data_IF_634297673450
#
_entry.id   IF_634297673450
#
_cell.length_a   1.000
_cell.length_b   1.000
_cell.length_c   1.000
_cell.angle_alpha   90.00
_cell.angle_beta   90.00
_cell.angle_gamma   90.00
#
_symmetry.space_group_name_H-M   'P 1'
#
loop_
_entity.id
_entity.type
_entity.pdbx_description
1 polymer ?
#
# COMPACT_ATOMS: atom_id res chain seq x y z
N UNK A 1 19.09 -2.12 35.93
CA UNK A 1 19.49 -2.16 37.62
C UNK A 1 21.18 -2.99 38.06
N UNK A 2 21.90 -1.94 37.89
CA UNK A 2 23.11 -1.83 38.35
C UNK A 2 23.89 -2.36 39.99
N UNK A 3 24.06 -3.78 40.03
CA UNK A 3 24.56 -3.73 41.74
C UNK A 3 25.91 -3.54 41.47
N UNK A 4 26.36 -2.67 42.71
CA UNK A 4 27.65 -2.77 42.91
C UNK A 4 28.03 -3.55 44.35
N UNK A 5 28.83 -4.69 44.54
CA UNK A 5 29.53 -5.03 45.16
C UNK A 5 31.30 -4.69 45.36
N UNK A 6 31.24 -4.10 46.80
CA UNK A 6 32.70 -3.98 47.11
C UNK A 6 32.91 -4.80 47.82
N UNK A 7 34.18 -5.62 47.47
CA UNK A 7 34.77 -6.98 47.95
C UNK A 7 36.57 -5.79 48.72
N UNK A 8 36.36 -6.07 49.87
CA UNK A 8 37.63 -5.48 50.14
C UNK A 8 38.54 -6.69 51.22
N UNK A 9 39.33 -7.28 50.18
CA UNK A 9 40.32 -8.36 50.60
C UNK A 9 41.80 -7.74 50.57
N UNK A 10 42.40 -7.52 51.78
CA UNK A 10 44.07 -7.43 52.17
C UNK A 10 44.71 -5.77 51.26
N UNK A 11 43.72 -4.57 51.67
CA UNK A 11 43.97 -3.77 51.60
C UNK A 11 43.91 -2.93 50.25
N UNK A 12 43.32 -3.61 49.20
CA UNK A 12 43.08 -3.15 48.07
C UNK A 12 41.67 -3.39 47.31
N UNK A 13 40.90 -2.18 46.96
CA UNK A 13 39.94 -2.05 46.62
C UNK A 13 40.00 -2.45 44.79
N UNK A 14 38.80 -3.73 44.70
CA UNK A 14 38.62 -4.02 43.09
C UNK A 14 37.12 -4.04 43.35
N UNK A 15 37.14 -3.42 42.04
CA UNK A 15 35.81 -3.24 41.25
C UNK A 15 35.52 -3.77 40.71
N UNK A 16 34.33 -4.93 41.05
CA UNK A 16 34.31 -6.11 39.85
C UNK A 16 33.13 -5.73 38.85
N UNK A 17 33.10 -5.49 38.04
CA UNK A 17 31.77 -5.24 36.90
C UNK A 17 31.73 -6.40 36.52
N UNK A 18 30.24 -7.14 37.27
CA UNK A 18 29.61 -7.90 36.74
C UNK A 18 28.30 -7.67 35.99
N UNK A 19 28.82 -7.78 34.65
CA UNK A 19 27.89 -7.17 33.52
C UNK A 19 26.69 -8.90 32.99
N UNK A 20 25.39 -8.71 33.65
CA UNK A 20 24.31 -9.75 34.00
C UNK A 20 24.09 -9.47 32.32
N UNK A 21 24.41 -11.16 31.33
CA UNK A 21 24.26 -10.94 30.38
C UNK A 21 22.23 -11.69 30.57
N UNK A 22 21.60 -10.31 30.83
CA UNK A 22 20.13 -10.62 30.21
C UNK A 22 19.95 -10.03 28.92
N UNK A 23 20.38 -10.84 27.85
CA UNK A 23 20.73 -10.14 26.52
C UNK A 23 19.28 -10.94 25.63
N UNK A 24 18.28 -11.87 25.75
CA UNK A 24 17.63 -12.64 25.03
C UNK A 24 15.98 -12.45 25.13
N UNK A 25 15.65 -11.85 26.35
CA UNK A 25 14.31 -11.19 26.62
C UNK A 25 13.78 -10.41 26.16
N UNK A 26 14.96 -8.76 25.69
CA UNK A 26 14.17 -7.82 25.73
C UNK A 26 14.51 -7.43 24.13
N UNK A 27 14.89 -8.72 23.34
CA UNK A 27 15.55 -8.31 22.06
C UNK A 27 13.69 -9.05 21.45
N UNK A 28 13.01 -10.05 21.95
CA UNK A 28 11.50 -10.20 21.77
C UNK A 28 10.50 -9.39 21.89
N UNK A 29 10.55 -8.54 23.00
CA UNK A 29 9.65 -7.50 23.55
C UNK A 29 10.16 -6.48 22.86
N UNK A 30 11.03 -5.97 22.28
CA UNK A 30 11.52 -4.44 21.34
C UNK A 30 10.71 -4.86 20.44
N UNK A 31 11.18 -6.27 19.36
CA UNK A 31 10.59 -6.94 18.41
C UNK A 31 9.17 -6.74 18.25
N UNK A 32 8.16 -6.98 19.78
CA UNK A 32 6.71 -7.45 19.29
C UNK A 32 6.18 -5.35 19.23
N UNK A 33 6.88 -4.85 20.17
CA UNK A 33 6.70 -3.47 20.28
C UNK A 33 6.57 -2.95 19.17
N UNK A 34 7.66 -3.30 18.04
CA UNK A 34 8.07 -2.45 16.64
C UNK A 34 6.78 -3.13 16.17
N UNK A 35 6.60 -3.93 15.57
CA UNK A 35 5.67 -4.58 15.47
C UNK A 35 4.17 -3.84 15.37
N UNK A 36 4.11 -4.10 16.98
CA UNK A 36 2.11 -3.21 17.28
C UNK A 36 2.34 -2.21 16.85
N UNK A 37 3.54 -1.52 16.92
CA UNK A 37 4.01 -0.30 16.76
C UNK A 37 3.23 0.54 14.90
N UNK A 38 4.52 -0.19 14.09
CA UNK A 38 3.99 -0.10 13.50
C UNK A 38 2.81 -1.04 12.75
N UNK A 39 2.27 -1.90 13.14
CA UNK A 39 0.85 -2.00 12.90
C UNK A 39 -0.73 -0.98 13.48
N UNK A 40 0.06 -0.45 14.76
CA UNK A 40 -1.48 0.38 14.70
C UNK A 40 -1.26 1.84 13.94
N UNK A 41 0.26 2.19 13.33
CA UNK A 41 0.02 3.33 12.34
C UNK A 41 -0.46 3.09 10.99
N UNK A 42 -0.56 1.83 10.72
CA UNK A 42 -1.10 1.37 9.17
C UNK A 42 -2.38 1.33 9.23
N UNK A 43 -3.10 1.36 10.63
CA UNK A 43 -4.46 1.04 10.80
C UNK A 43 -4.76 2.37 10.98
N UNK A 44 -4.08 3.48 11.47
CA UNK A 44 -4.62 4.83 10.95
C UNK A 44 -3.89 5.41 10.28
N UNK A 45 -3.58 4.72 9.38
CA UNK A 45 -3.22 5.33 7.98
C UNK A 45 -4.25 5.35 7.23
N UNK A 46 -5.03 4.09 7.32
CA UNK A 46 -5.86 3.43 6.90
C UNK A 46 -7.24 4.30 7.43
N UNK A 47 -7.41 4.20 8.17
CA UNK A 47 -8.41 5.65 8.99
C UNK A 47 -8.34 6.52 8.44
N UNK A 48 -7.26 7.43 8.23
CA UNK A 48 -6.64 8.58 7.91
C UNK A 48 -6.98 8.54 5.96
N UNK A 49 -6.83 7.57 5.33
CA UNK A 49 -7.20 7.30 3.67
C UNK A 49 -8.87 7.64 3.73
N UNK A 50 -10.11 6.91 4.65
CA UNK A 50 -11.31 6.37 4.05
C UNK A 50 -11.37 7.96 4.74
N UNK A 51 -11.27 9.21 5.91
CA UNK A 51 -11.64 10.26 5.91
C UNK A 51 -11.28 11.22 4.83
N UNK A 52 -10.08 11.62 4.29
CA UNK A 52 -9.94 12.36 3.32
C UNK A 52 -10.39 11.67 1.81
N UNK A 53 -11.06 10.40 1.96
CA UNK A 53 -11.32 10.11 0.56
C UNK A 53 -13.08 10.50 0.79
N UNK A 54 -13.66 10.68 1.80
CA UNK A 54 -15.01 11.19 2.15
C UNK A 54 -15.12 12.75 2.01
N UNK A 55 -13.81 13.51 2.26
CA UNK A 55 -13.72 14.74 2.29
C UNK A 55 -13.51 15.08 1.02
N UNK A 56 -12.86 14.63 -0.26
CA UNK A 56 -12.87 15.15 -1.01
C UNK A 56 -13.63 15.01 -2.44
N UNK A 57 -14.79 14.25 -1.87
CA UNK A 57 -15.53 13.12 -2.72
C UNK A 57 -15.28 12.31 -3.28
N UNK A 58 -15.67 10.88 -3.12
CA UNK A 58 -15.05 9.81 -3.02
C UNK A 58 -14.74 9.48 -4.57
N UNK A 59 -15.08 10.20 -5.69
CA UNK A 59 -15.48 10.12 -7.03
C UNK A 59 -13.91 11.18 -7.19
N UNK A 60 -13.72 12.27 -6.86
CA UNK A 60 -12.81 12.81 -7.27
C UNK A 60 -11.59 12.96 -6.04
N UNK A 61 -11.90 12.21 -5.14
CA UNK A 61 -10.98 12.26 -3.79
C UNK A 61 -10.04 10.35 -3.92
N UNK A 62 -10.64 9.54 -4.69
CA UNK A 62 -9.95 8.41 -4.95
C UNK A 62 -8.06 8.16 -4.93
N UNK A 63 -8.06 8.93 -6.18
CA UNK A 63 -6.50 8.70 -6.87
C UNK A 63 -5.59 9.38 -5.92
N UNK A 64 -6.38 11.09 -5.35
CA UNK A 64 -5.25 11.84 -4.27
C UNK A 64 -5.61 10.82 -2.84
N UNK A 65 -5.97 10.43 -2.64
CA UNK A 65 -6.60 9.25 -1.26
C UNK A 65 -5.46 8.51 -1.22
N UNK A 66 -5.76 7.77 -2.39
CA UNK A 66 -4.97 6.90 -2.65
C UNK A 66 -3.25 6.62 -2.72
N UNK A 67 -3.35 7.61 -3.71
CA UNK A 67 -1.46 7.76 -3.47
C UNK A 67 -0.75 8.60 -2.54
N UNK A 68 -1.85 9.42 -1.74
CA UNK A 68 -1.09 9.64 -0.22
C UNK A 68 -1.02 8.93 0.73
N UNK A 69 -2.16 7.15 0.81
CA UNK A 69 -1.72 6.28 1.17
C UNK A 69 -0.57 5.41 1.03
N UNK A 70 0.01 5.40 -0.22
CA UNK A 70 0.99 4.94 -0.18
C UNK A 70 2.10 5.89 -0.04
N UNK A 71 2.56 6.57 -0.28
CA UNK A 71 3.43 7.43 0.40
C UNK A 71 4.04 7.43 1.99
N UNK A 72 2.33 7.77 2.52
CA UNK A 72 2.49 7.82 4.17
C UNK A 72 2.99 6.00 4.76
N UNK A 73 2.02 5.07 3.32
CA UNK A 73 2.84 3.93 3.81
C UNK A 73 4.71 3.76 4.18
N UNK A 74 4.80 4.24 3.18
CA UNK A 74 6.49 3.97 2.87
C UNK A 74 7.32 5.10 3.94
N UNK A 75 6.71 5.87 4.38
CA UNK A 75 7.49 6.80 5.10
C UNK A 75 7.77 5.74 6.37
N UNK A 76 6.39 5.49 6.95
CA UNK A 76 5.84 4.38 8.08
C UNK A 76 6.95 3.35 8.23
N UNK A 77 7.09 2.67 7.36
CA UNK A 77 7.91 1.57 7.09
C UNK A 77 9.15 2.05 6.73
N UNK A 78 9.42 3.32 6.30
CA UNK A 78 11.10 3.41 6.44
C UNK A 78 11.71 4.30 7.65
N UNK A 79 11.01 3.89 8.53
CA UNK A 79 10.89 4.49 9.87
C UNK A 79 10.98 5.82 10.38
N UNK A 80 9.98 6.70 9.48
CA UNK A 80 10.09 8.12 9.84
C UNK A 80 9.02 8.36 11.32
N UNK A 81 9.63 9.25 12.14
CA UNK A 81 8.79 9.42 13.42
C UNK A 81 7.95 10.32 13.59
N UNK A 82 7.47 11.18 11.86
CA UNK A 82 6.61 11.87 11.93
C UNK A 82 5.37 11.45 12.29
N UNK A 83 4.33 12.68 13.01
CA UNK A 83 2.77 12.24 13.12
C UNK A 83 1.88 11.63 11.68
N UNK A 84 1.25 10.81 11.48
CA UNK A 84 0.89 10.63 10.72
C UNK A 84 0.10 11.57 9.99
N UNK A 85 -1.21 12.06 10.52
CA UNK A 85 -1.70 13.23 10.41
C UNK A 85 -1.08 14.72 9.76
N UNK A 86 0.08 14.82 10.11
CA UNK A 86 0.53 15.61 9.54
C UNK A 86 1.41 15.58 8.10
N UNK A 87 1.77 14.42 7.86
CA UNK A 87 2.16 13.69 6.87
C UNK A 87 1.33 13.59 5.71
N UNK A 88 -0.22 12.84 6.28
CA UNK A 88 -1.13 12.89 5.06
C UNK A 88 -1.78 14.24 4.82
N UNK A 89 -1.78 15.30 5.48
CA UNK A 89 -2.02 16.79 5.25
C UNK A 89 -1.17 17.37 4.15
N UNK A 90 0.17 17.52 4.34
CA UNK A 90 1.56 17.53 3.51
C UNK A 90 1.30 16.80 1.95
N UNK A 91 1.47 15.64 1.89
CA UNK A 91 1.27 14.82 1.19
C UNK A 91 0.45 14.79 0.05
N UNK A 92 -0.87 15.20 0.71
CA UNK A 92 -2.21 14.83 -0.15
C UNK A 92 -2.28 16.63 -0.93
N UNK A 93 -1.28 17.64 -0.38
CA UNK A 93 -1.18 18.48 -0.80
C UNK A 93 -0.89 18.21 -2.69
N UNK A 94 0.07 17.69 -2.32
CA UNK A 94 0.86 17.28 -4.11
C UNK A 94 -0.30 16.73 -4.87
N UNK A 95 -1.21 15.94 -5.03
CA UNK A 95 -1.70 15.17 -5.56
C UNK A 95 -2.89 16.00 -6.23
N UNK A 96 -3.12 17.15 -5.44
CA UNK A 96 -4.52 17.59 -5.87
C UNK A 96 -4.89 17.64 -7.24
N UNK A 97 -3.75 17.88 -8.07
CA UNK A 97 -4.23 17.72 -9.61
C UNK A 97 -4.59 16.52 -10.34
N UNK A 98 -4.52 15.70 -9.41
CA UNK A 98 -4.88 14.29 -10.14
C UNK A 98 -6.43 13.75 -10.73
N UNK A 99 -7.03 14.78 -9.55
CA UNK A 99 -8.66 14.61 -9.38
C UNK A 99 -9.59 13.40 -11.13
N UNK A 100 -8.92 14.25 -11.72
CA UNK A 100 -9.03 13.80 -13.49
C UNK A 100 -9.19 12.16 -13.49
N UNK A 101 -7.61 11.20 -13.05
CA UNK A 101 -7.38 10.41 -12.66
C UNK A 101 -8.37 8.98 -11.74
N UNK A 102 -9.03 10.00 -10.88
CA UNK A 102 -10.04 9.46 -10.08
C UNK A 102 -11.52 9.64 -10.49
N UNK A 103 -11.46 10.36 -11.16
CA UNK A 103 -12.76 10.16 -12.09
C UNK A 103 -12.69 9.74 -13.56
N UNK A 104 -11.75 9.26 -14.02
CA UNK A 104 -11.68 8.15 -14.91
C UNK A 104 -11.84 6.99 -14.54
N UNK A 105 -10.94 6.67 -13.30
CA UNK A 105 -11.14 4.98 -13.34
C UNK A 105 -12.23 4.53 -12.55
N UNK A 106 -12.83 5.67 -11.74
CA UNK A 106 -14.67 5.77 -10.97
C UNK A 106 -15.71 5.72 -12.19
N UNK A 107 -15.95 6.25 -13.17
CA UNK A 107 -16.74 6.14 -14.77
C UNK A 107 -15.82 4.96 -15.23
N UNK A 108 -15.03 4.94 -15.58
CA UNK A 108 -14.40 3.24 -16.09
C UNK A 108 -14.97 2.47 -15.02
N UNK A 109 -15.04 2.02 -13.72
CA UNK A 109 -15.25 1.13 -13.37
C UNK A 109 -17.22 0.95 -13.02
N UNK A 110 -17.50 2.25 -13.07
CA UNK A 110 -19.16 2.52 -13.26
C UNK A 110 -19.38 1.84 -14.38
N UNK A 111 -18.88 2.11 -15.50
CA UNK A 111 -19.51 1.33 -16.68
C UNK A 111 -19.20 0.21 -16.81
N UNK A 112 -18.21 -0.55 -16.67
CA UNK A 112 -17.70 -2.06 -16.86
C UNK A 112 -18.68 -2.83 -16.06
N UNK A 113 -18.62 -2.03 -14.50
CA UNK A 113 -19.54 -3.49 -13.58
C UNK A 113 -21.06 -2.99 -14.10
N UNK A 114 -21.90 -1.90 -14.52
CA UNK A 114 -23.12 -1.82 -15.14
C UNK A 114 -23.07 -3.02 -16.14
N UNK A 115 -22.18 -3.69 -17.07
CA UNK A 115 -22.28 -4.63 -18.34
C UNK A 115 -22.58 -5.82 -17.40
N UNK A 116 -21.76 -5.77 -16.22
CA UNK A 116 -21.92 -7.02 -15.50
C UNK A 116 -22.54 -7.62 -14.95
N UNK A 117 -23.38 -6.59 -14.00
CA UNK A 117 -24.59 -6.69 -13.29
C UNK A 117 -25.75 -6.63 -14.15
N UNK A 118 -26.24 -5.64 -15.06
CA UNK A 118 -27.46 -5.57 -15.44
C UNK A 118 -27.80 -6.96 -16.52
N UNK A 119 -29.04 -7.10 -16.33
CA UNK A 119 -29.77 -8.31 -17.18
C UNK A 119 -29.42 -7.78 -19.08
N UNK A 120 -28.94 -8.52 -19.48
CA UNK A 120 -28.72 -8.70 -20.91
C UNK A 120 -30.69 -8.67 -21.92
N UNK A 121 -30.75 -8.13 -22.64
CA UNK A 121 -32.00 -8.39 -23.90
C UNK A 121 -32.18 -10.32 -23.73
N UNK A 122 -33.30 -10.44 -23.98
CA UNK A 122 -33.46 -11.55 -24.19
C UNK A 122 -33.54 -12.46 -25.99
N UNK A 123 -33.04 -12.19 -26.49
CA UNK A 123 -32.77 -12.15 -27.86
C UNK A 123 -31.60 -12.19 -27.96
N UNK A 124 -30.68 -12.23 -27.15
CA UNK A 124 -29.22 -12.82 -27.02
C UNK A 124 -28.68 -13.91 -26.74
N UNK A 125 -28.23 -14.69 -27.34
CA UNK A 125 -27.44 -15.99 -27.10
C UNK A 125 -27.10 -16.24 -25.73
N UNK A 126 -27.01 -16.99 -25.12
CA UNK A 126 -26.62 -17.42 -23.48
C UNK A 126 -25.01 -17.56 -23.62
N UNK A 127 -24.53 -17.90 -24.74
CA UNK A 127 -22.72 -18.12 -24.76
C UNK A 127 -22.81 -16.38 -25.24
N UNK A 128 -23.08 -15.91 -26.31
CA UNK A 128 -22.77 -14.42 -26.12
C UNK A 128 -22.57 -13.44 -25.05
N UNK A 129 -23.42 -13.82 -24.01
CA UNK A 129 -23.75 -12.78 -23.03
C UNK A 129 -22.82 -13.36 -21.80
N UNK A 130 -22.40 -14.79 -21.80
CA UNK A 130 -21.59 -14.73 -20.99
C UNK A 130 -19.84 -14.55 -21.57
N UNK A 131 -19.97 -14.42 -22.70
CA UNK A 131 -18.11 -13.87 -23.46
C UNK A 131 -18.27 -12.75 -22.38
N UNK A 132 -19.54 -11.43 -23.20
CA UNK A 132 -19.55 -9.94 -22.73
C UNK A 132 -18.95 -9.87 -21.29
N UNK A 133 -19.81 -10.50 -20.73
CA UNK A 133 -19.54 -10.38 -18.94
C UNK A 133 -17.83 -10.75 -18.81
N UNK A 134 -17.46 -11.93 -19.27
CA UNK A 134 -16.44 -12.33 -18.93
C UNK A 134 -15.12 -11.06 -18.92
N UNK A 135 -15.56 -10.42 -20.09
CA UNK A 135 -14.41 -9.76 -21.31
C UNK A 135 -14.36 -8.63 -20.51
N UNK A 136 -15.81 -7.83 -19.83
CA UNK A 136 -16.12 -7.10 -19.11
C UNK A 136 -15.21 -7.00 -17.63
N UNK A 137 -15.50 -8.12 -17.55
CA UNK A 137 -15.10 -8.61 -16.05
C UNK A 137 -13.51 -8.37 -16.26
N UNK A 138 -12.95 -8.62 -16.88
CA UNK A 138 -11.53 -8.86 -17.34
C UNK A 138 -10.89 -7.35 -17.37
N UNK A 139 -11.49 -6.57 -18.45
CA UNK A 139 -11.20 -5.32 -18.39
C UNK A 139 -11.26 -4.67 -16.50
N UNK A 140 -12.35 -4.82 -16.20
CA UNK A 140 -12.18 -4.33 -15.07
C UNK A 140 -11.38 -4.20 -14.29
N UNK A 141 -10.78 -5.63 -14.00
CA UNK A 141 -9.57 -6.33 -13.20
C UNK A 141 -8.32 -5.54 -13.67
N UNK A 142 -8.40 -5.50 -15.00
CA UNK A 142 -6.92 -4.37 -16.04
C UNK A 142 -7.18 -3.47 -15.31
N UNK A 143 -8.00 -2.74 -15.28
CA UNK A 143 -8.23 -1.30 -14.98
C UNK A 143 -7.75 -0.75 -13.28
N UNK A 144 -7.81 -2.17 -13.01
CA UNK A 144 -7.56 -1.60 -11.50
C UNK A 144 -5.92 -2.23 -10.68
N UNK A 145 -5.40 -3.06 -11.79
CA UNK A 145 -4.35 -3.43 -12.37
C UNK A 145 -3.55 -2.00 -12.25
N UNK A 146 -4.02 -1.38 -13.91
CA UNK A 146 -3.23 -0.18 -14.14
C UNK A 146 -3.36 0.85 -13.46
N UNK A 147 -4.35 1.36 -12.54
CA UNK A 147 -4.40 2.45 -11.04
C UNK A 147 -3.16 1.83 -10.47
N UNK A 148 -3.05 1.09 -10.13
CA UNK A 148 -1.99 0.89 -9.02
C UNK A 148 -0.95 0.88 -9.65
N UNK A 149 -0.65 0.71 -10.84
CA UNK A 149 1.15 0.93 -11.37
C UNK A 149 1.31 2.20 -11.35
N UNK A 150 -0.26 2.71 -12.19
CA UNK A 150 0.20 4.44 -12.27
C UNK A 150 0.02 5.16 -10.67
N UNK A 151 -0.72 4.87 -9.82
CA UNK A 151 0.01 5.90 -8.62
C UNK A 151 0.65 5.38 -7.84
N UNK A 152 1.44 4.15 -7.80
CA UNK A 152 2.63 4.05 -7.03
C UNK A 152 3.94 4.46 -7.89
N UNK A 153 3.91 4.44 -9.38
CA UNK A 153 4.74 5.60 -10.31
C UNK A 153 4.67 7.02 -10.05
N UNK A 154 3.07 6.93 -9.78
CA UNK A 154 3.21 8.91 -9.64
C UNK A 154 3.75 9.11 -8.23
N UNK A 155 4.10 8.38 -7.28
CA UNK A 155 4.51 8.30 -6.14
C UNK A 155 5.98 8.33 -6.24
N UNK A 156 6.93 7.29 -6.95
CA UNK A 156 7.74 6.82 -6.72
C UNK A 156 8.60 7.95 -7.45
N UNK A 157 8.17 8.30 -8.65
CA UNK A 157 8.89 8.68 -10.13
C UNK A 157 8.48 10.56 -10.05
N UNK A 158 7.03 11.08 -9.05
CA UNK A 158 6.91 12.20 -9.23
C UNK A 158 6.22 12.79 -10.86
N UNK A 159 5.87 12.03 -11.16
CA UNK A 159 5.19 12.51 -12.67
C UNK A 159 4.11 12.87 -12.50
N UNK A 160 3.53 13.39 -13.97
CA UNK A 160 2.27 13.92 -14.10
C UNK A 160 1.67 12.93 -14.37
N UNK A 161 0.17 12.67 -13.58
CA UNK A 161 -0.62 11.96 -14.06
C UNK A 161 -0.56 10.95 -15.42
N UNK A 162 -0.78 11.54 -16.77
CA UNK A 162 -0.56 11.47 -17.79
C UNK A 162 0.83 10.37 -18.52
N UNK A 163 1.77 10.80 -17.92
CA UNK A 163 3.22 9.98 -18.08
C UNK A 163 3.43 9.32 -16.94
N UNK A 164 2.61 9.41 -15.91
CA UNK A 164 2.57 7.76 -14.87
C UNK A 164 1.59 7.02 -15.59
N UNK A 165 0.66 7.20 -16.18
CA UNK A 165 -0.27 6.09 -16.77
C UNK A 165 0.53 4.98 -17.66
N UNK A 166 1.35 6.30 -18.58
CA UNK A 166 1.86 6.01 -19.53
C UNK A 166 3.17 4.78 -19.18
N UNK A 167 3.95 5.08 -18.24
CA UNK A 167 4.56 4.05 -17.57
C UNK A 167 4.37 2.95 -16.95
N UNK A 168 3.16 3.28 -16.12
CA UNK A 168 2.94 1.93 -15.60
C UNK A 168 1.92 1.25 -16.24
N UNK A 169 1.39 1.45 -17.38
CA UNK A 169 0.91 0.58 -18.60
C UNK A 169 1.93 0.00 -18.92
N UNK A 170 3.41 0.40 -19.48
CA UNK A 170 4.34 -0.63 -19.75
C UNK A 170 4.97 -1.50 -18.83
N UNK A 171 5.32 -0.75 -17.43
CA UNK A 171 5.95 -1.71 -16.71
C UNK A 171 4.59 -2.96 -16.29
N UNK A 172 3.16 -2.62 -16.33
CA UNK A 172 2.42 -3.91 -16.34
C UNK A 172 2.06 -4.85 -17.08
N UNK A 173 2.46 -4.56 -18.52
CA UNK A 173 3.02 -5.04 -19.59
C UNK A 173 4.30 -6.16 -19.36
N UNK A 174 5.31 -5.35 -19.33
CA UNK A 174 6.40 -5.91 -19.09
C UNK A 174 6.82 -7.22 -18.13
N UNK A 175 6.18 -6.54 -16.85
CA UNK A 175 6.20 -7.32 -15.44
C UNK A 175 4.89 -7.99 -15.81
N UNK A 176 4.42 -8.82 -16.25
CA UNK A 176 2.98 -9.45 -16.31
C UNK A 176 2.74 -10.15 -15.12
N UNK A 177 3.77 -11.38 -14.55
CA UNK A 177 3.46 -12.02 -13.66
C UNK A 177 3.77 -11.37 -12.25
N UNK A 178 4.16 -10.68 -12.07
CA UNK A 178 4.00 -9.36 -11.36
C UNK A 178 2.73 -8.59 -10.94
N UNK A 179 1.91 -8.21 -12.25
CA UNK A 179 0.31 -8.04 -12.37
C UNK A 179 -0.33 -8.76 -11.47
N UNK A 180 -0.42 -10.27 -12.21
CA UNK A 180 -0.71 -11.61 -11.32
C UNK A 180 -0.86 -11.42 -9.88
N UNK A 181 -0.07 -11.63 -9.44
CA UNK A 181 0.53 -11.45 -8.31
C UNK A 181 -0.21 -10.28 -7.86
N UNK A 182 -0.55 -8.93 -7.95
CA UNK A 182 -1.08 -7.99 -7.60
C UNK A 182 -2.37 -8.41 -7.44
N UNK A 183 -3.19 -9.27 -8.73
CA UNK A 183 -4.60 -9.52 -8.97
C UNK A 183 -4.74 -10.69 -7.77
N UNK A 184 -3.57 -11.70 -7.43
CA UNK A 184 -4.17 -12.79 -6.42
C UNK A 184 -4.38 -11.69 -4.73
N UNK A 185 -3.49 -10.93 -4.85
CA UNK A 185 -3.23 -9.86 -3.49
C UNK A 185 -4.99 -9.66 -3.46
N UNK A 186 -5.11 -8.62 -4.44
CA UNK A 186 -6.76 -7.59 -4.54
C UNK A 186 -8.01 -8.77 -3.86
N UNK A 187 -7.64 -10.30 -4.84
CA UNK A 187 -9.04 -10.80 -4.98
C UNK A 187 -8.93 -11.41 -3.19
N UNK A 188 -7.56 -11.67 -3.05
CA UNK A 188 -7.37 -12.41 -1.26
C UNK A 188 -7.78 -11.33 -0.38
N UNK A 189 -7.69 -10.21 -0.46
CA UNK A 189 -8.34 -9.19 0.59
C UNK A 189 -9.56 -9.60 0.07
N UNK A 190 -10.32 -9.03 -1.03
CA UNK A 190 -11.61 -9.55 -1.22
C UNK A 190 -12.70 -10.51 -0.02
N UNK A 191 -11.83 -11.78 -0.64
CA UNK A 191 -12.01 -12.76 -0.37
C UNK A 191 -12.60 -12.99 1.74
N UNK A 192 -11.18 -12.51 2.06
CA UNK A 192 -11.35 -12.27 3.40
C UNK A 192 -12.20 -11.17 3.98
N UNK A 193 -12.54 -10.39 3.35
CA UNK A 193 -13.25 -9.39 3.57
C UNK A 193 -14.92 -9.94 3.66
N UNK A 194 -15.14 -11.23 3.10
CA UNK A 194 -16.47 -11.44 3.28
C UNK A 194 -16.89 -12.59 4.76
N UNK A 195 -15.31 -12.71 5.67
CA UNK A 195 -15.50 -13.05 6.67
C UNK A 195 -15.48 -11.58 7.59
N UNK A 196 -15.06 -10.73 7.40
CA UNK A 196 -15.36 -9.47 8.31
C UNK A 196 -15.32 -8.54 7.94
N UNK A 197 -15.98 -8.15 7.01
CA UNK A 197 -16.03 -6.52 6.10
C UNK A 197 -15.69 -5.50 7.15
N UNK A 198 -15.93 -5.17 8.39
CA UNK A 198 -15.79 -4.04 9.14
C UNK A 198 -14.08 -4.02 9.53
N UNK A 199 -13.48 -5.25 9.97
CA UNK A 199 -11.97 -5.13 9.81
C UNK A 199 -11.23 -5.32 8.97
N UNK A 200 -11.92 -5.59 7.80
CA UNK A 200 -11.28 -5.73 6.53
C UNK A 200 -11.11 -4.21 5.49
N UNK A 201 -12.57 -3.03 5.72
CA UNK A 201 -12.50 -1.85 5.51
C UNK A 201 -11.14 -1.59 6.13
N UNK A 202 -11.48 -1.07 7.15
CA UNK A 202 -9.74 -0.82 7.81
C UNK A 202 -8.55 -0.74 7.52
N UNK A 203 -8.80 -2.12 7.05
CA UNK A 203 -6.66 -2.69 7.32
C UNK A 203 -6.63 -2.77 5.70
N UNK A 204 -7.73 -3.30 4.97
CA UNK A 204 -7.34 -3.52 3.93
C UNK A 204 -6.59 -2.71 2.52
N UNK A 205 -6.67 -0.99 2.90
CA UNK A 205 -6.12 -0.35 1.86
C UNK A 205 -4.49 -0.07 2.10
N UNK A 206 -4.33 -0.06 3.73
CA UNK A 206 -2.60 -0.41 4.33
C UNK A 206 -2.23 -1.72 3.62
N UNK A 207 -2.86 -2.84 3.78
CA UNK A 207 -2.46 -4.03 3.69
C UNK A 207 -2.09 -4.39 2.33
N UNK A 208 -3.03 -3.62 1.13
CA UNK A 208 -2.87 -3.81 0.18
C UNK A 208 -1.42 -3.09 -0.52
N UNK A 209 -1.76 -1.45 -0.29
CA UNK A 209 -0.42 -0.88 0.01
C UNK A 209 1.18 -1.39 0.28
N UNK A 210 1.14 -2.69 1.38
CA UNK A 210 2.06 -2.82 1.79
C UNK A 210 2.63 -3.92 0.73
N UNK A 211 1.53 -4.88 0.45
CA UNK A 211 2.13 -6.03 -0.41
C UNK A 211 2.15 -5.35 -2.16
N UNK A 212 2.04 -4.47 -2.12
CA UNK A 212 2.06 -3.89 -3.50
C UNK A 212 3.27 -3.52 -3.49
N UNK A 213 3.77 -2.53 -2.44
CA UNK A 213 5.52 -2.01 -2.32
C UNK A 213 6.47 -3.41 -2.21
N UNK A 214 5.78 -4.39 -1.39
CA UNK A 214 6.48 -5.95 -1.72
C UNK A 214 6.59 -6.27 -3.08
N UNK A 215 5.73 -6.19 -4.18
CA UNK A 215 5.45 -6.75 -5.50
C UNK A 215 6.16 -6.00 -6.26
N UNK A 216 5.73 -4.44 -6.54
CA UNK A 216 6.28 -3.65 -6.99
C UNK A 216 7.68 -3.37 -6.78
N UNK A 217 7.56 -2.82 -5.83
CA UNK A 217 9.09 -2.10 -5.59
C UNK A 217 10.22 -2.30 -5.67
N UNK A 218 10.47 -3.74 -5.88
CA UNK A 218 12.18 -3.62 -5.89
C UNK A 218 12.27 -3.99 -7.77
N UNK A 219 11.23 -3.78 -8.87
CA UNK A 219 11.05 -2.78 -10.11
C UNK A 219 11.90 -1.57 -9.42
N UNK A 220 11.24 -0.77 -9.09
CA UNK A 220 11.84 0.41 -9.11
C UNK A 220 13.54 0.79 -7.97
N UNK A 221 13.72 -0.36 -7.85
CA UNK A 221 15.04 -0.37 -6.87
C UNK A 221 16.11 -1.22 -8.24
N UNK A 222 15.70 -1.88 -9.07
CA UNK A 222 16.79 -2.27 -9.87
C UNK A 222 16.72 -1.55 -11.04
N UNK A 223 15.88 -0.36 -11.62
CA UNK A 223 15.66 0.49 -12.44
C UNK A 223 16.51 1.79 -12.04
N UNK A 224 16.65 2.19 -10.77
CA UNK A 224 17.59 3.16 -10.10
C UNK A 224 19.12 2.81 -10.35
N UNK A 225 19.43 1.43 -9.94
CA UNK A 225 20.89 0.90 -10.28
C UNK A 225 21.32 0.61 -12.04
N UNK A 226 20.53 0.55 -12.69
CA UNK A 226 20.76 0.63 -14.25
C UNK A 226 20.86 1.90 -14.70
N UNK A 227 19.76 2.61 -13.92
CA UNK A 227 19.98 4.59 -14.57
C UNK A 227 21.72 4.92 -13.83
N UNK A 228 21.91 4.59 -12.72
CA UNK A 228 22.94 5.01 -11.94
C UNK A 228 24.07 4.49 -12.90
N UNK A 229 24.27 3.58 -13.50
CA UNK A 229 25.24 3.12 -14.33
C UNK A 229 25.90 3.64 -15.98
N UNK A 230 24.70 4.31 -15.76
CA UNK A 230 24.70 5.44 -17.34
C UNK A 230 24.83 6.40 -17.69
N UNK A 231 25.08 7.11 -16.05
CA UNK A 231 25.79 8.48 -15.40
C UNK A 231 27.34 8.39 -15.16
#
# INVERSE_FOLDING_TARGET
MYYWFIIESRGRRYVVRMRKKTKKRSFLDSKYFSFMDTTYRLIKSSLLFWVYLFKHAIVLGFSISFCTLIDVVEEILGGNAQAIRQLFREKSKRYRNSKILSLLLIGLTIYFSAFVILPFPKGWSSAVVATIKFVCLYMLLLIWILFMYTSYTMVKLQLPAKQAALYGFYLMVKHFLRSFALLLVFLAIIWLSGYNAVFFLFFAPSIYVMCTRAIIGSIYRSDREQSSVFI
#
